data_IF_138150254958
#
_entry.id   IF_138150254958
#
_cell.length_a   1.000
_cell.length_b   1.000
_cell.length_c   1.000
_cell.angle_alpha   90.00
_cell.angle_beta   90.00
_cell.angle_gamma   90.00
#
_symmetry.space_group_name_H-M   'P 1'
#
loop_
_entity.id
_entity.type
_entity.pdbx_description
1 polymer ?
#
# COMPACT_ATOMS: atom_id res chain seq x y z
N UNK A 1 2.13 -16.55 -11.19
CA UNK A 1 2.00 -16.30 -9.62
C UNK A 1 1.78 -14.95 -9.67
N UNK A 2 1.20 -14.02 -8.75
CA UNK A 2 0.79 -12.75 -9.07
C UNK A 2 0.63 -12.24 -7.53
N UNK A 3 1.40 -11.06 -7.35
CA UNK A 3 1.08 -10.42 -6.20
C UNK A 3 -0.08 -9.99 -5.91
N UNK A 4 -0.60 -10.10 -4.59
CA UNK A 4 -2.21 -9.14 -4.35
C UNK A 4 -2.02 -8.37 -2.79
N UNK A 5 -2.55 -7.10 -2.79
CA UNK A 5 -2.45 -6.66 -1.12
C UNK A 5 -3.01 -7.49 -0.37
N UNK A 6 -2.69 -8.07 0.73
CA UNK A 6 -2.94 -8.76 1.70
C UNK A 6 -4.12 -8.45 1.82
N UNK A 7 -4.47 -7.29 2.27
CA UNK A 7 -6.23 -7.18 2.76
C UNK A 7 -7.09 -7.35 2.20
N UNK A 8 -7.16 -7.37 0.63
CA UNK A 8 -8.14 -8.18 -0.37
C UNK A 8 -7.71 -9.75 -0.06
N UNK A 9 -6.66 -10.24 0.36
CA UNK A 9 -6.96 -11.71 0.46
C UNK A 9 -7.40 -12.50 2.14
N UNK A 10 -8.34 -11.31 2.38
CA UNK A 10 -8.89 -11.37 4.13
C UNK A 10 -7.72 -11.18 5.19
N UNK A 11 -6.52 -10.91 5.08
CA UNK A 11 -5.30 -10.23 6.07
C UNK A 11 -6.22 -9.22 6.38
N UNK A 12 -5.92 -9.31 8.00
CA UNK A 12 -6.11 -8.17 8.80
C UNK A 12 -5.22 -6.75 9.00
N UNK A 13 -4.61 -6.74 8.04
CA UNK A 13 -3.65 -5.37 8.15
C UNK A 13 -3.74 -3.96 7.79
N UNK A 14 -5.15 -3.80 7.32
CA UNK A 14 -5.32 -2.55 7.05
C UNK A 14 -5.01 -1.50 8.25
N UNK A 15 -4.90 -0.17 8.24
CA UNK A 15 -4.78 0.71 9.64
C UNK A 15 -5.66 0.99 10.56
N UNK A 16 -6.89 0.41 10.27
CA UNK A 16 -7.81 -0.24 11.31
C UNK A 16 -7.66 -1.64 11.89
N UNK A 17 -7.13 -2.26 11.43
CA UNK A 17 -7.06 -3.71 11.65
C UNK A 17 -8.11 -4.55 11.08
N UNK A 18 -8.75 -4.11 10.23
CA UNK A 18 -9.52 -4.39 9.86
C UNK A 18 -8.68 -5.40 7.75
N UNK A 19 -9.61 -6.01 7.16
CA UNK A 19 -9.97 -6.94 5.92
C UNK A 19 -10.52 -6.11 4.78
N UNK A 20 -10.18 -5.67 3.58
CA UNK A 20 -11.14 -5.56 2.45
C UNK A 20 -11.20 -7.07 1.40
N UNK A 21 -11.68 -8.36 2.00
CA UNK A 21 -11.35 -9.43 1.50
C UNK A 21 -12.48 -9.53 0.51
N UNK A 22 -11.87 -10.04 -1.05
CA UNK A 22 -12.55 -10.32 -1.79
C UNK A 22 -12.31 -11.71 -2.19
N UNK A 23 -13.15 -12.58 -2.08
CA UNK A 23 -13.39 -14.54 -1.87
C UNK A 23 -12.64 -14.83 -3.11
N UNK A 24 -12.80 -14.32 -4.09
CA UNK A 24 -11.75 -14.78 -5.52
C UNK A 24 -10.39 -14.37 -4.92
N UNK A 25 -9.66 -13.74 -4.53
CA UNK A 25 -8.70 -13.55 -4.53
C UNK A 25 -7.86 -13.94 -3.36
N UNK A 26 -8.75 -14.01 -2.29
CA UNK A 26 -8.26 -15.29 -1.02
C UNK A 26 -8.02 -16.76 -1.38
N UNK A 27 -8.92 -16.76 -2.40
CA UNK A 27 -9.21 -18.23 -3.14
C UNK A 27 -7.75 -18.73 -3.79
N UNK A 28 -7.44 -17.58 -4.59
CA UNK A 28 -6.05 -17.63 -5.58
C UNK A 28 -4.60 -17.53 -4.22
N UNK A 29 -5.18 -16.96 -3.38
CA UNK A 29 -3.65 -17.49 -2.30
C UNK A 29 -3.93 -18.96 -1.30
N UNK A 30 -4.31 -19.14 -1.30
CA UNK A 30 -5.50 -20.33 -0.74
C UNK A 30 -4.37 -21.84 -1.66
N UNK A 31 -4.97 -21.12 -3.08
CA UNK A 31 -4.42 -21.91 -4.10
C UNK A 31 -2.82 -22.15 -4.20
N UNK A 32 -2.39 -21.03 -3.91
CA UNK A 32 -0.77 -20.94 -4.13
C UNK A 32 -0.71 -20.14 -5.70
N UNK A 33 -1.78 -18.80 -5.81
CA UNK A 33 -1.91 -18.56 -7.51
C UNK A 33 -1.16 -17.42 -7.15
N UNK A 34 -1.51 -16.47 -5.87
CA UNK A 34 -0.69 -15.64 -5.40
C UNK A 34 -0.44 -15.31 -4.24
N UNK A 35 0.72 -14.26 -4.21
CA UNK A 35 0.62 -14.19 -3.17
C UNK A 35 0.72 -12.78 -2.17
N UNK A 36 0.10 -12.74 -0.96
CA UNK A 36 -0.17 -11.26 -0.30
C UNK A 36 0.96 -10.81 0.05
N UNK A 37 1.06 -9.34 0.08
CA UNK A 37 2.29 -8.54 0.72
C UNK A 37 1.23 -7.10 0.92
N UNK A 38 1.45 -6.61 2.23
CA UNK A 38 1.35 -5.33 2.96
C UNK A 38 2.71 -4.38 2.80
N UNK A 39 3.23 -3.18 2.05
CA UNK A 39 3.49 -2.78 1.92
C UNK A 39 4.01 -2.04 3.61
N UNK A 40 2.82 -1.81 4.05
CA UNK A 40 2.85 -0.87 5.04
C UNK A 40 3.56 -0.96 6.31
N UNK A 41 3.16 -2.83 6.67
CA UNK A 41 3.07 -3.93 7.31
C UNK A 41 4.91 -3.96 7.29
N UNK A 42 5.12 -4.30 6.24
CA UNK A 42 6.29 -4.74 5.51
C UNK A 42 7.38 -3.74 6.15
N UNK A 43 7.02 -2.20 6.13
CA UNK A 43 8.14 -1.10 6.25
C UNK A 43 7.88 -0.86 7.63
N UNK A 44 7.48 -1.72 9.04
CA UNK A 44 7.49 -1.60 9.90
C UNK A 44 6.42 -0.93 10.87
N UNK A 45 5.34 -0.31 10.23
CA UNK A 45 4.54 -0.01 11.02
C UNK A 45 3.27 -1.08 11.36
N UNK A 46 2.89 -0.77 12.39
CA UNK A 46 1.87 -1.41 13.21
C UNK A 46 0.27 -1.84 12.65
N UNK A 47 -0.25 -2.95 13.06
CA UNK A 47 -1.73 -2.76 13.05
C UNK A 47 -2.53 -3.00 14.05
N UNK A 48 -2.72 -2.12 14.48
CA UNK A 48 -3.65 -1.00 13.75
C UNK A 48 -2.88 0.09 14.31
N UNK A 49 -3.12 1.29 13.34
CA UNK A 49 -1.94 2.30 13.06
C UNK A 49 -3.10 3.38 12.43
N UNK A 50 -2.26 5.01 12.96
CA UNK A 50 -3.12 6.28 12.57
C UNK A 50 -3.41 5.97 11.03
N UNK A 51 -4.31 6.06 10.20
CA UNK A 51 -4.50 6.72 8.75
C UNK A 51 -3.80 7.60 8.46
N UNK A 52 -3.09 7.52 7.28
CA UNK A 52 -1.94 8.55 6.64
C UNK A 52 -2.24 8.65 5.16
N UNK A 53 -1.71 10.19 4.76
CA UNK A 53 -1.84 10.75 3.42
C UNK A 53 -0.95 10.87 2.94
N UNK A 54 -1.14 11.13 1.68
CA UNK A 54 0.70 11.94 0.77
C UNK A 54 0.31 13.51 0.94
N UNK A 55 0.97 14.06 1.02
CA UNK A 55 0.86 15.57 1.38
C UNK A 55 1.79 16.03 0.09
N UNK A 56 1.34 16.75 -0.44
CA UNK A 56 2.31 17.39 -1.16
C UNK A 56 2.49 16.71 -2.89
N UNK A 57 2.06 15.83 -3.40
CA UNK A 57 1.42 14.96 -4.61
C UNK A 57 0.98 13.57 -4.17
N UNK A 58 1.61 13.10 -5.16
CA UNK A 58 1.11 11.66 -5.15
C UNK A 58 2.53 10.74 -4.96
N UNK A 59 2.77 9.31 -5.05
CA UNK A 59 3.62 8.32 -4.63
C UNK A 59 4.99 8.47 -5.57
N UNK A 60 4.96 8.68 -6.90
CA UNK A 60 5.92 9.58 -7.20
C UNK A 60 6.50 10.68 -6.99
N UNK A 61 5.87 11.44 -6.57
CA UNK A 61 6.82 12.51 -5.56
C UNK A 61 6.97 12.55 -4.64
N UNK A 62 6.81 11.23 -3.73
CA UNK A 62 6.95 10.92 -2.51
C UNK A 62 8.91 10.45 -2.95
N UNK A 63 9.07 9.68 -3.96
CA UNK A 63 10.10 8.96 -4.56
C UNK A 63 11.20 10.42 -4.80
N UNK A 64 10.52 11.60 -5.55
CA UNK A 64 11.05 12.58 -6.24
C UNK A 64 11.87 13.35 -4.66
N UNK A 65 10.96 13.45 -3.79
CA UNK A 65 11.65 14.46 -2.53
C UNK A 65 10.33 15.61 -2.28
N UNK A 66 9.50 15.44 -3.20
CA UNK A 66 8.75 16.72 -3.25
C UNK A 66 7.31 16.48 -2.28
N UNK A 67 6.87 15.57 -2.06
CA UNK A 67 5.86 14.59 -1.11
C UNK A 67 5.98 14.05 0.16
N UNK A 68 5.80 13.91 1.04
CA UNK A 68 5.36 13.38 2.15
C UNK A 68 4.13 12.37 2.45
N UNK A 69 4.46 11.34 2.99
CA UNK A 69 3.44 10.59 3.99
C UNK A 69 3.04 10.80 5.24
N UNK A 70 2.18 11.57 5.58
CA UNK A 70 2.03 11.91 7.15
C UNK A 70 0.77 11.27 7.76
N UNK A 71 0.84 10.68 8.98
CA UNK A 71 0.01 10.38 9.31
C UNK A 71 -1.13 11.76 10.03
N UNK A 72 -2.93 11.39 10.29
CA UNK A 72 -4.01 11.96 10.89
C UNK A 72 -3.07 12.92 12.41
N UNK A 73 -1.99 12.28 12.90
CA UNK A 73 -1.62 12.93 14.06
C UNK A 73 -0.38 13.95 13.94
N UNK A 74 -0.02 14.31 12.21
CA UNK A 74 1.35 14.68 12.28
C UNK A 74 2.73 14.41 12.04
N UNK A 75 2.37 12.56 12.45
CA UNK A 75 3.83 12.45 12.36
C UNK A 75 3.71 11.62 10.95
N UNK A 76 5.60 11.85 10.19
CA UNK A 76 6.03 11.54 9.24
C UNK A 76 6.51 10.16 9.09
N UNK A 77 6.08 9.52 8.12
CA UNK A 77 6.01 7.55 8.12
C UNK A 77 6.21 7.81 6.46
N UNK A 78 6.98 8.85 5.85
CA UNK A 78 7.46 8.50 4.46
C UNK A 78 8.50 7.55 4.37
N UNK A 79 9.59 7.48 5.42
CA UNK A 79 10.49 6.24 5.22
C UNK A 79 10.11 5.06 5.87
N UNK A 80 9.03 4.75 6.64
CA UNK A 80 8.30 3.54 6.46
C UNK A 80 7.41 3.06 4.55
N UNK A 81 6.81 3.62 4.76
CA UNK A 81 6.02 3.75 3.37
C UNK A 81 7.34 3.28 2.08
N UNK A 82 8.35 4.35 2.12
CA UNK A 82 9.29 3.69 1.29
C UNK A 82 10.15 2.39 1.16
N UNK A 83 10.69 2.28 2.61
CA UNK A 83 11.06 1.52 2.65
C UNK A 83 10.32 -0.34 2.85
N UNK A 84 9.04 -0.36 2.97
CA UNK A 84 7.83 -0.98 2.89
C UNK A 84 7.64 -1.52 1.32
N UNK A 85 7.96 -0.31 0.42
CA UNK A 85 7.82 -0.48 -0.93
C UNK A 85 9.09 -1.17 -1.53
N UNK A 86 9.80 -0.75 -0.78
CA UNK A 86 11.32 -1.74 -1.57
C UNK A 86 11.44 -2.69 -1.55
N UNK A 87 11.20 -3.26 -0.05
CA UNK A 87 10.96 -4.23 0.58
C UNK A 87 10.28 -5.80 0.22
N UNK A 88 9.40 -5.00 -0.70
CA UNK A 88 8.11 -5.94 -0.71
C UNK A 88 8.90 -6.20 -2.80
N UNK A 89 8.86 -4.93 -3.58
CA UNK A 89 9.54 -5.42 -4.96
C UNK A 89 11.06 -6.12 -5.22
N UNK A 90 11.83 -6.18 -3.70
CA UNK A 90 12.95 -6.95 -3.93
C UNK A 90 12.07 -8.50 -3.84
N UNK A 91 11.22 -8.54 -2.78
CA UNK A 91 10.33 -10.10 -2.99
C UNK A 91 9.52 -10.17 -3.79
N UNK A 92 9.44 -9.56 -4.60
CA UNK A 92 8.63 -10.04 -5.60
C UNK A 92 9.44 -10.12 -7.13
N UNK A 93 9.90 -9.68 -7.04
CA UNK A 93 11.76 -10.09 -8.27
C UNK A 93 11.85 -10.94 -7.62
N UNK A 94 12.54 -11.43 -6.56
CA UNK A 94 13.13 -12.78 -6.36
C UNK A 94 12.48 -14.19 -6.69
N UNK A 95 11.04 -13.47 -6.53
CA UNK A 95 9.73 -14.62 -7.16
C UNK A 95 9.86 -14.87 -8.27
N UNK A 96 9.91 -13.42 -9.07
CA UNK A 96 10.09 -14.05 -10.17
C UNK A 96 8.08 -13.23 -10.60
N UNK A 97 7.95 -12.17 -10.04
CA UNK A 97 6.76 -11.84 -10.18
C UNK A 97 6.80 -10.32 -10.81
N UNK A 98 5.38 -10.68 -11.83
CA UNK A 98 5.12 -9.39 -13.39
C UNK A 98 4.00 -9.06 -13.05
N UNK A 99 3.33 -9.16 -11.95
CA UNK A 99 2.00 -8.48 -12.00
C UNK A 99 1.21 -8.48 -10.69
N UNK A 100 0.64 -7.74 -10.26
CA UNK A 100 0.16 -7.32 -9.24
C UNK A 100 -1.10 -6.69 -9.19
N UNK A 101 -2.12 -7.03 -7.96
CA UNK A 101 -3.12 -6.91 -7.70
C UNK A 101 -3.14 -5.74 -6.48
N UNK A 102 -4.02 -4.55 -6.43
CA UNK A 102 -3.59 -3.68 -5.49
C UNK A 102 -4.92 -3.22 -5.13
N UNK A 103 -5.03 -2.65 -3.57
CA UNK A 103 -5.77 -2.55 -2.79
C UNK A 103 -5.62 -0.37 -3.21
N UNK A 104 -7.05 -0.41 -3.95
CA UNK A 104 -7.40 1.42 -4.33
C UNK A 104 -7.21 2.14 -3.38
N UNK A 105 -7.29 3.28 -3.56
CA UNK A 105 -6.99 4.71 -2.51
C UNK A 105 -6.07 4.74 -1.38
N UNK A 106 -5.43 3.67 -1.14
CA UNK A 106 -4.10 3.29 -0.30
C UNK A 106 -3.10 4.26 -0.29
N UNK A 107 -2.23 5.33 0.81
CA UNK A 107 -1.22 5.88 0.22
C UNK A 107 -0.26 5.17 -0.46
N UNK A 108 0.49 4.05 -0.41
CA UNK A 108 1.19 2.69 -0.82
C UNK A 108 0.40 1.96 -1.62
N UNK A 109 -0.83 1.55 -1.84
CA UNK A 109 -1.11 0.55 -2.90
C UNK A 109 -2.05 1.17 -3.45
N UNK A 110 -2.46 2.35 -3.93
CA UNK A 110 -3.86 3.02 -4.72
C UNK A 110 -2.61 2.86 -6.00
N UNK A 111 -3.47 2.24 -6.96
CA UNK A 111 -2.92 2.41 -8.29
C UNK A 111 -3.47 3.58 -9.29
N UNK A 112 -4.49 3.94 -9.30
CA UNK A 112 -5.38 5.20 -10.00
C UNK A 112 -5.88 6.39 -9.22
N UNK A 113 -6.38 6.08 -7.96
CA UNK A 113 -6.78 7.10 -6.74
C UNK A 113 -6.04 6.66 -4.91
N UNK A 114 -5.65 8.41 -4.55
CA UNK A 114 -5.38 8.59 -3.52
C UNK A 114 -6.46 9.56 -2.82
N UNK A 115 -6.17 9.32 -1.58
CA UNK A 115 -6.84 10.43 -1.17
C UNK A 115 -5.90 11.73 -1.07
N UNK A 116 -6.23 12.81 -0.89
CA UNK A 116 -5.84 14.32 -1.48
C UNK A 116 -5.07 14.71 -0.53
N UNK A 117 -4.50 14.59 0.72
CA UNK A 117 -3.69 14.67 1.64
C UNK A 117 -4.11 15.49 2.87
N UNK A 118 -5.77 16.14 2.49
CA UNK A 118 -6.28 17.46 3.43
C UNK A 118 -7.25 15.88 4.17
N UNK A 119 -7.12 14.52 4.55
CA UNK A 119 -7.90 14.29 5.97
C UNK A 119 -9.38 14.06 6.01
N UNK A 120 -10.04 14.33 4.92
CA UNK A 120 -11.44 14.61 4.39
C UNK A 120 -12.27 13.80 3.61
N UNK A 121 -11.69 13.06 3.63
CA UNK A 121 -12.21 11.54 2.61
C UNK A 121 -12.47 11.85 1.29
N UNK A 122 -11.66 13.53 0.89
CA UNK A 122 -11.56 13.49 -0.72
C UNK A 122 -10.33 12.96 -1.40
N UNK A 123 -10.31 12.09 -2.73
CA UNK A 123 -9.80 11.54 -3.71
C UNK A 123 -9.43 12.65 -4.36
N UNK A 124 -8.01 12.43 -5.23
CA UNK A 124 -7.78 12.43 -6.58
C UNK A 124 -6.70 11.29 -6.69
N UNK A 125 -6.84 11.88 -8.49
CA UNK A 125 -5.95 10.99 -9.45
C UNK A 125 -4.70 10.90 -8.75
N UNK A 126 -3.87 10.03 -8.98
CA UNK A 126 -2.16 9.54 -8.77
C UNK A 126 -2.45 7.82 -8.22
N UNK A 127 -0.66 7.68 -7.30
CA UNK A 127 -0.40 6.58 -7.39
C UNK A 127 0.22 6.84 -6.16
N UNK A 128 -0.11 5.41 -5.01
CA UNK A 128 0.45 5.45 -3.52
C UNK A 128 2.05 5.29 -4.19
N UNK A 129 2.72 5.15 -2.44
CA UNK A 129 4.43 4.98 -2.73
C UNK A 129 4.69 3.42 -3.36
N UNK A 130 4.25 2.62 -2.97
CA UNK A 130 4.51 1.44 -3.65
C UNK A 130 4.18 1.19 -4.93
N UNK A 131 2.84 1.29 -5.69
CA UNK A 131 2.20 1.38 -6.72
C UNK A 131 3.44 1.95 -7.65
N UNK A 132 3.81 3.28 -7.15
CA UNK A 132 4.41 4.33 -7.95
C UNK A 132 5.73 3.77 -8.31
N UNK A 133 6.28 2.85 -7.07
CA UNK A 133 7.76 1.86 -7.71
C UNK A 133 7.73 0.80 -8.23
N UNK A 134 6.24 0.46 -8.17
CA UNK A 134 6.27 -1.43 -9.00
C UNK A 134 5.82 -0.79 -10.73
#
# INVERSE_FOLDING_TARGET
MIAVSACLAGIACRYDGKDKEITKIKQMVERGEAIPFCPEVTGGLPTPRNPAEIIGGDGKDVWLGHAKVIDNKGTDVTEEYKNGARLTLIKMQELGITQIIMKEKSPSCGSCAIYDGTFSGKIKDGTGVAAALF
#
